data_IF_483165764995
#
_entry.id   IF_483165764995
#
_cell.length_a   1.000
_cell.length_b   1.000
_cell.length_c   1.000
_cell.angle_alpha   90.00
_cell.angle_beta   90.00
_cell.angle_gamma   90.00
#
_symmetry.space_group_name_H-M   'P 1'
#
loop_
_entity.id
_entity.type
_entity.pdbx_description
1 polymer ?
#
# COMPACT_ATOMS: atom_id res chain seq x y z
N UNK A 1 -18.96 10.59 1.65
CA UNK A 1 -18.10 10.25 2.56
C UNK A 1 -17.04 9.50 2.13
N UNK A 2 -16.64 8.04 1.55
CA UNK A 2 -15.33 7.85 0.72
C UNK A 2 -14.60 9.18 -0.19
N UNK A 3 -15.25 9.29 -0.77
CA UNK A 3 -15.04 10.30 -1.80
C UNK A 3 -14.27 11.98 -1.21
N UNK A 4 -14.83 12.17 -0.01
CA UNK A 4 -14.26 13.05 0.80
C UNK A 4 -13.16 12.93 1.16
N UNK A 5 -12.73 11.80 1.55
CA UNK A 5 -11.49 10.96 2.22
C UNK A 5 -10.49 10.97 1.20
N UNK A 6 -10.65 10.69 -0.05
CA UNK A 6 -9.70 10.39 -1.56
C UNK A 6 -9.57 11.36 -2.00
N UNK A 7 -10.28 12.57 -1.61
CA UNK A 7 -9.96 14.15 -2.77
C UNK A 7 -8.95 14.85 -1.23
N UNK A 8 -8.98 14.45 -0.15
CA UNK A 8 -8.05 15.17 0.51
C UNK A 8 -6.34 15.18 0.03
N UNK A 9 -6.25 13.80 -0.78
CA UNK A 9 -4.93 13.40 -0.96
C UNK A 9 -4.16 12.61 0.35
N UNK A 10 -2.95 12.33 0.30
CA UNK A 10 -1.99 12.18 1.65
C UNK A 10 -2.50 10.93 2.48
N UNK A 11 -1.99 10.56 3.66
CA UNK A 11 -1.51 9.76 4.07
C UNK A 11 -3.13 9.36 5.47
N UNK A 12 -3.50 8.34 5.33
CA UNK A 12 -5.05 8.26 5.95
C UNK A 12 -4.43 7.19 6.75
N UNK A 13 -4.81 6.86 8.17
CA UNK A 13 -4.59 5.69 9.13
C UNK A 13 -5.81 5.38 9.59
N UNK A 14 -6.32 4.22 8.90
CA UNK A 14 -7.37 3.36 9.62
C UNK A 14 -6.91 2.32 10.78
N UNK A 15 -8.15 2.95 11.95
CA UNK A 15 -7.60 2.54 13.22
C UNK A 15 -9.10 1.59 13.44
N UNK A 16 -8.82 0.09 13.58
CA UNK A 16 -9.80 -0.90 13.78
C UNK A 16 -9.46 -1.44 15.00
N UNK A 17 -10.78 -2.34 15.40
CA UNK A 17 -10.79 -3.23 16.36
C UNK A 17 -11.05 -4.92 16.39
N UNK A 18 -10.83 -5.89 16.77
CA UNK A 18 -11.72 -6.93 16.92
C UNK A 18 -12.85 -6.99 16.55
N UNK A 19 -13.54 -6.45 17.24
CA UNK A 19 -15.39 -6.46 17.19
C UNK A 19 -15.47 -5.31 15.98
N UNK A 20 -14.72 -4.54 15.12
CA UNK A 20 -15.17 -3.87 14.34
C UNK A 20 -13.60 -4.52 13.27
N UNK A 21 -13.86 -5.16 12.35
CA UNK A 21 -12.61 -5.00 11.45
C UNK A 21 -12.68 -4.39 10.51
N UNK A 22 -11.20 -3.65 10.14
CA UNK A 22 -11.07 -2.41 9.00
C UNK A 22 -10.99 -2.55 7.78
N UNK A 23 -10.60 -3.94 7.60
CA UNK A 23 -10.11 -4.42 6.34
C UNK A 23 -11.40 -4.32 5.40
N UNK A 24 -12.47 -4.69 5.48
CA UNK A 24 -13.44 -4.48 4.57
C UNK A 24 -13.57 -2.60 4.50
N UNK A 25 -13.44 -1.91 4.93
CA UNK A 25 -13.36 -0.37 4.88
C UNK A 25 -12.03 -0.10 3.96
N UNK A 26 -10.92 -0.34 4.09
CA UNK A 26 -9.75 -0.67 3.54
C UNK A 26 -10.13 -1.16 1.79
N UNK A 27 -10.87 -2.37 2.14
CA UNK A 27 -11.19 -2.73 0.21
C UNK A 27 -12.04 -1.89 -0.16
N UNK A 28 -12.95 -1.28 0.64
CA UNK A 28 -13.94 0.00 -0.59
C UNK A 28 -13.08 1.19 -0.70
N UNK A 29 -11.97 1.24 0.00
CA UNK A 29 -10.95 2.52 -0.04
C UNK A 29 -10.29 2.27 -1.82
N UNK A 30 -9.75 0.92 -1.60
CA UNK A 30 -9.11 0.14 -2.26
C UNK A 30 -9.62 0.33 -3.94
N UNK A 31 -11.30 -0.57 -3.68
CA UNK A 31 -12.11 -0.60 -4.88
C UNK A 31 -12.40 0.79 -5.48
N UNK A 32 -12.62 1.69 -4.57
CA UNK A 32 -12.65 2.95 -5.42
C UNK A 32 -11.82 3.90 -5.71
N UNK A 33 -10.35 3.60 -5.52
CA UNK A 33 -9.17 4.22 -6.27
C UNK A 33 -9.03 3.68 -7.31
N UNK A 34 -9.13 2.64 -7.65
CA UNK A 34 -8.98 1.59 -8.19
C UNK A 34 -10.12 1.74 -10.00
N UNK A 35 -11.40 1.77 -9.45
CA UNK A 35 -12.35 2.68 -10.38
C UNK A 35 -12.38 4.26 -10.86
N UNK A 36 -11.40 4.83 -10.20
CA UNK A 36 -10.65 5.95 -10.65
C UNK A 36 -9.81 5.85 -11.19
N UNK A 37 -9.28 4.73 -11.62
CA UNK A 37 -8.16 4.51 -12.81
C UNK A 37 -7.18 4.48 -12.32
N UNK A 38 -6.57 4.78 -10.93
CA UNK A 38 -5.58 4.51 -10.52
C UNK A 38 -4.97 3.08 -10.35
N UNK A 39 -3.83 3.09 -10.01
CA UNK A 39 -3.00 1.90 -10.25
C UNK A 39 -2.73 1.67 -8.69
N UNK A 40 -2.99 0.48 -8.13
CA UNK A 40 -3.19 0.95 -6.29
C UNK A 40 -2.33 -0.43 -5.86
N UNK A 41 -1.26 -0.53 -4.91
CA UNK A 41 -0.24 -0.98 -4.64
C UNK A 41 -0.73 -1.60 -3.05
N UNK A 42 -0.86 -2.79 -3.21
CA UNK A 42 -1.36 -3.04 -1.69
C UNK A 42 -0.05 -3.66 -1.41
N UNK A 43 0.34 -3.81 0.13
CA UNK A 43 1.14 -4.57 0.64
C UNK A 43 0.51 -4.94 1.52
N UNK A 44 0.15 -6.70 1.44
CA UNK A 44 -0.45 -7.81 1.91
C UNK A 44 0.34 -8.19 3.44
N UNK A 45 -0.25 -8.65 4.60
CA UNK A 45 0.68 -8.79 5.51
C UNK A 45 0.32 -9.97 6.30
N UNK A 46 -1.17 -9.81 6.77
CA UNK A 46 -1.81 -10.41 7.75
C UNK A 46 -2.62 -11.64 6.66
N UNK A 47 -3.42 -11.13 5.56
CA UNK A 47 -3.37 -12.65 5.06
C UNK A 47 -3.39 -12.89 3.69
N UNK A 48 -3.26 -13.73 2.75
CA UNK A 48 -3.47 -14.33 1.53
C UNK A 48 -3.52 -13.33 0.72
N UNK A 49 -3.04 -13.28 -1.01
CA UNK A 49 -3.28 -12.42 -1.69
C UNK A 49 -4.58 -13.12 -1.74
N UNK A 50 -5.15 -14.25 -2.37
CA UNK A 50 -6.33 -14.89 -3.13
C UNK A 50 -7.56 -14.58 -1.41
N UNK A 51 -7.41 -14.46 -0.43
CA UNK A 51 -8.42 -14.10 0.24
C UNK A 51 -8.61 -12.53 0.70
N UNK A 52 -7.27 -11.75 0.80
CA UNK A 52 -7.56 -10.14 0.03
C UNK A 52 -8.64 -10.29 -0.50
N UNK A 53 -7.93 -10.65 -2.29
CA UNK A 53 -8.91 -10.41 -3.48
C UNK A 53 -10.00 -10.59 -3.75
N UNK A 54 -10.91 -11.55 -2.58
CA UNK A 54 -12.04 -12.25 -2.58
C UNK A 54 -12.76 -10.73 -2.78
N UNK A 55 -13.70 -11.00 -3.84
CA UNK A 55 -15.05 -10.11 -3.81
C UNK A 55 -14.86 -8.25 -4.33
N UNK A 56 -13.78 -9.04 -4.97
CA UNK A 56 -13.40 -7.61 -6.03
C UNK A 56 -13.91 -8.43 -7.48
N UNK A 57 -14.18 -7.11 -8.42
CA UNK A 57 -14.50 -7.75 -9.59
C UNK A 57 -12.81 -7.54 -10.14
N UNK A 58 -13.09 -8.09 -11.51
CA UNK A 58 -11.64 -8.25 -12.32
C UNK A 58 -10.87 -7.05 -12.83
N UNK A 59 -12.12 -5.85 -12.74
CA UNK A 59 -11.71 -4.73 -13.29
C UNK A 59 -10.56 -3.85 -12.33
N UNK A 60 -11.44 -4.25 -10.67
CA UNK A 60 -10.69 -3.67 -9.60
C UNK A 60 -9.25 -4.57 -10.01
N UNK A 61 -9.47 -5.92 -9.95
CA UNK A 61 -8.37 -6.41 -9.42
C UNK A 61 -7.15 -6.66 -10.40
N UNK A 62 -7.36 -6.15 -11.85
CA UNK A 62 -6.26 -5.68 -12.99
C UNK A 62 -5.25 -4.44 -12.55
N UNK A 63 -6.34 -3.33 -12.00
CA UNK A 63 -5.31 -2.80 -11.37
C UNK A 63 -4.72 -2.77 -9.89
N UNK A 64 -4.63 -3.78 -9.17
CA UNK A 64 -4.13 -3.94 -7.99
C UNK A 64 -2.67 -4.83 -8.12
N UNK A 65 -1.61 -4.22 -7.79
CA UNK A 65 0.57 -4.71 -7.54
C UNK A 65 -0.20 -4.94 -5.86
N UNK A 66 0.02 -6.71 -5.78
CA UNK A 66 0.01 -7.09 -4.82
C UNK A 66 1.57 -7.53 -4.35
N UNK A 67 2.12 -7.10 -3.22
CA UNK A 67 2.89 -7.45 -2.65
C UNK A 67 3.01 -8.06 -2.13
N UNK A 68 2.83 -9.82 -1.36
CA UNK A 68 2.42 -11.00 -0.93
C UNK A 68 3.71 -10.90 0.07
N UNK A 69 4.11 -9.68 1.32
CA UNK A 69 4.61 -10.37 2.65
C UNK A 69 4.16 -11.34 3.78
N UNK A 70 3.10 -12.16 3.37
CA UNK A 70 2.16 -12.76 4.30
C UNK A 70 2.95 -13.93 3.94
N UNK A 71 3.15 -14.13 2.52
CA UNK A 71 3.86 -15.85 2.23
C UNK A 71 5.48 -15.71 2.27
N UNK A 72 5.74 -14.21 1.79
CA UNK A 72 7.29 -13.89 1.88
C UNK A 72 7.29 -13.07 1.98
N UNK A 73 7.67 -12.29 3.66
CA UNK A 73 8.15 -11.25 3.91
C UNK A 73 9.84 -10.36 3.60
N UNK A 74 10.35 -11.26 3.17
CA UNK A 74 11.55 -11.18 2.55
C UNK A 74 11.66 -11.47 1.07
N UNK A 75 10.48 -11.25 0.46
CA UNK A 75 10.48 -11.61 -1.26
C UNK A 75 11.61 -12.76 -1.74
N UNK A 76 12.08 -13.75 -0.51
CA UNK A 76 12.93 -14.96 -1.40
C UNK A 76 12.39 -15.69 -2.61
N UNK A 77 11.38 -15.68 -2.96
CA UNK A 77 10.93 -16.37 -4.14
C UNK A 77 11.07 -15.89 -5.69
N UNK A 78 11.78 -14.49 -5.10
CA UNK A 78 11.80 -13.88 -6.58
C UNK A 78 14.04 -13.73 -6.92
N UNK A 79 14.07 -15.24 -7.56
CA UNK A 79 15.50 -15.28 -7.41
C UNK A 79 16.30 -13.95 -8.48
N UNK A 80 17.13 -13.22 -7.98
CA UNK A 80 17.48 -12.16 -9.01
C UNK A 80 18.11 -10.85 -8.40
N UNK A 81 17.55 -11.11 -7.33
CA UNK A 81 18.11 -9.19 -6.52
C UNK A 81 18.60 -9.76 -5.48
N UNK A 82 19.75 -9.24 -5.21
CA UNK A 82 21.27 -9.98 -4.41
C UNK A 82 21.56 -9.76 -2.71
N UNK A 83 19.80 -9.19 -2.64
CA UNK A 83 19.69 -8.93 -0.84
C UNK A 83 17.98 -8.99 -0.90
N UNK A 84 17.62 -9.80 0.12
CA UNK A 84 16.23 -10.04 0.01
C UNK A 84 15.24 -8.69 0.49
N UNK A 85 14.23 -8.61 -0.49
CA UNK A 85 13.45 -7.34 -0.28
C UNK A 85 12.11 -7.66 1.22
N UNK A 86 12.98 -6.92 2.38
CA UNK A 86 11.93 -6.68 3.19
C UNK A 86 11.24 -5.66 3.15
N UNK A 87 9.93 -5.61 3.89
CA UNK A 87 8.80 -4.52 3.59
C UNK A 87 9.14 -3.02 3.42
N UNK A 88 10.57 -2.66 3.98
CA UNK A 88 11.02 -1.43 3.93
C UNK A 88 11.74 -0.89 2.67
N UNK A 89 12.26 -2.19 1.88
CA UNK A 89 12.29 -1.89 0.21
C UNK A 89 11.44 -2.09 -0.61
N UNK A 90 10.61 -2.75 -0.33
CA UNK A 90 9.33 -2.84 -0.78
C UNK A 90 8.90 -1.51 -0.71
N UNK A 91 8.23 -0.74 0.51
CA UNK A 91 7.83 0.69 0.52
C UNK A 91 8.76 1.62 -0.24
N UNK A 92 10.06 1.76 -0.08
CA UNK A 92 11.11 2.46 -1.11
C UNK A 92 10.72 2.15 -2.35
N UNK A 93 10.69 1.15 -3.04
CA UNK A 93 10.73 0.97 -4.09
C UNK A 93 9.36 1.24 -4.98
N UNK A 94 8.24 1.76 -3.82
CA UNK A 94 6.78 2.51 -4.60
C UNK A 94 7.41 3.60 -4.44
N UNK A 95 8.48 4.59 -4.11
CA UNK A 95 8.78 5.56 -4.13
C UNK A 95 9.66 5.67 -5.38
N UNK A 96 9.89 5.61 -5.94
CA UNK A 96 11.00 5.19 -7.05
C UNK A 96 10.34 4.96 -8.45
N UNK A 97 8.97 4.68 -8.11
CA UNK A 97 7.81 4.45 -9.47
C UNK A 97 6.87 5.55 -10.05
N UNK A 98 7.11 7.00 -9.83
CA UNK A 98 5.90 7.46 -9.87
C UNK A 98 6.02 8.13 -11.14
N UNK A 99 6.73 8.05 -12.16
CA UNK A 99 6.77 8.40 -13.77
C UNK A 99 5.40 7.95 -14.57
N UNK A 100 4.11 7.35 -13.71
CA UNK A 100 3.23 6.61 -14.40
C UNK A 100 1.73 7.09 -13.38
N UNK A 101 1.42 8.33 -13.67
CA UNK A 101 -0.26 8.60 -12.90
C UNK A 101 -0.23 8.55 -11.54
N UNK A 102 -1.54 8.75 -11.25
CA UNK A 102 -1.91 8.74 -9.63
C UNK A 102 -2.00 7.33 -8.88
N UNK A 103 -1.05 7.02 -8.21
CA UNK A 103 -0.76 5.83 -7.36
C UNK A 103 -1.71 6.23 -5.64
N UNK A 104 -2.68 4.54 -5.23
CA UNK A 104 -2.71 4.92 -4.41
C UNK A 104 -1.61 3.23 -3.65
N UNK A 105 -1.55 3.71 -2.53
CA UNK A 105 -0.62 2.62 -1.86
C UNK A 105 -1.78 2.14 -0.83
N UNK A 106 -2.13 1.29 -0.07
CA UNK A 106 -2.88 0.60 0.99
C UNK A 106 -1.98 -0.73 1.56
N UNK A 107 -2.05 -0.83 3.00
CA UNK A 107 -0.95 -1.05 3.95
C UNK A 107 -2.33 -1.93 5.01
N UNK A 108 -1.93 -2.82 4.19
CA UNK A 108 -3.12 -4.04 5.24
C UNK A 108 -2.73 -4.00 6.52
N UNK A 109 -2.12 -3.91 7.22
CA UNK A 109 -1.26 -4.16 8.48
C UNK A 109 -0.30 -3.11 9.10
N UNK A 110 -0.71 -2.53 10.01
CA UNK A 110 0.70 -0.95 10.28
C UNK A 110 1.34 -2.06 11.34
N UNK A 111 0.73 -2.30 11.98
CA UNK A 111 0.57 -3.12 13.42
C UNK A 111 1.62 -4.43 13.32
N UNK A 112 1.63 -5.15 12.10
CA UNK A 112 2.47 -6.31 11.20
C UNK A 112 3.92 -5.49 11.24
N UNK A 113 3.39 -4.36 10.81
CA UNK A 113 5.01 -3.59 10.36
C UNK A 113 5.78 -3.36 11.32
N UNK A 114 4.97 -2.43 12.43
CA UNK A 114 5.94 -2.17 13.35
C UNK A 114 6.10 -3.49 14.51
N UNK A 115 5.71 -3.87 14.29
CA UNK A 115 6.07 -5.44 15.13
C UNK A 115 7.51 -5.95 14.38
N UNK A 116 7.85 -5.80 13.19
CA UNK A 116 9.30 -6.20 12.63
C UNK A 116 10.28 -5.10 12.16
N UNK A 117 9.84 -3.73 12.33
CA UNK A 117 10.59 -3.06 11.75
C UNK A 117 10.66 -2.04 13.07
N UNK A 118 11.95 -1.30 13.36
CA UNK A 118 11.73 -0.05 14.26
C UNK A 118 10.61 1.28 13.81
N UNK A 119 10.16 1.51 14.52
CA UNK A 119 9.09 2.34 14.55
C UNK A 119 9.84 3.71 14.07
N UNK A 120 10.66 4.00 13.98
CA UNK A 120 11.19 5.51 13.57
C UNK A 120 11.83 5.33 11.71
N UNK A 121 12.23 3.89 11.72
CA UNK A 121 12.77 3.90 10.27
C UNK A 121 10.98 3.75 9.62
N UNK A 122 10.07 2.81 9.86
CA UNK A 122 9.09 3.33 9.25
C UNK A 122 8.51 4.28 9.42
N UNK A 123 8.10 4.93 10.10
CA UNK A 123 7.55 6.57 9.92
C UNK A 123 8.48 7.45 8.98
N UNK A 124 9.96 7.24 8.92
CA UNK A 124 10.73 8.22 7.78
C UNK A 124 10.32 7.35 6.28
N UNK A 125 10.11 6.18 6.59
CA UNK A 125 9.62 5.42 4.91
C UNK A 125 8.17 5.94 4.62
N UNK A 126 7.36 5.82 5.49
CA UNK A 126 6.13 6.66 5.29
C UNK A 126 6.11 8.07 4.83
N UNK A 127 6.69 9.14 5.92
CA UNK A 127 7.34 10.11 5.54
C UNK A 127 7.62 10.59 3.67
N UNK A 128 8.82 10.04 3.74
CA UNK A 128 9.59 9.99 2.08
C UNK A 128 8.23 9.89 0.92
N UNK A 129 7.50 8.77 1.43
CA UNK A 129 6.20 8.30 0.46
C UNK A 129 4.96 9.70 0.41
N UNK A 130 4.89 10.29 1.31
CA UNK A 130 4.06 11.57 1.59
C UNK A 130 4.18 12.48 0.52
N UNK A 131 6.08 13.06 0.86
CA UNK A 131 6.34 13.92 0.53
C UNK A 131 6.50 14.35 -1.33
N UNK A 132 6.62 12.79 -2.01
CA UNK A 132 6.17 12.96 -3.73
C UNK A 132 5.02 13.04 -4.19
N UNK A 133 4.32 13.07 -3.37
CA UNK A 133 3.14 13.83 -3.74
C UNK A 133 2.79 15.25 -3.44
N UNK A 134 3.63 15.77 -3.23
CA UNK A 134 3.81 17.36 -2.68
C UNK A 134 4.30 18.15 -3.77
N UNK A 135 4.70 17.44 -5.11
CA UNK A 135 5.51 18.70 -5.41
C UNK A 135 4.87 18.81 -7.16
N UNK A 136 4.25 19.88 -7.50
CA UNK A 136 3.91 20.55 -8.44
C UNK A 136 4.39 21.64 -8.93
N UNK A 137 5.87 21.66 -8.63
CA UNK A 137 6.87 22.79 -9.49
C UNK A 137 7.13 23.95 -8.21
N UNK A 138 8.47 23.89 -9.11
CA UNK A 138 8.99 25.07 -8.87
C UNK A 138 10.88 24.84 -9.72
N UNK A 139 10.60 25.34 -11.03
CA UNK A 139 11.74 25.76 -11.61
C UNK A 139 11.51 26.36 -13.04
N UNK A 140 11.05 27.52 -13.45
CA UNK A 140 11.42 28.29 -14.32
C UNK A 140 12.73 28.42 -14.71
#
# INVERSE_FOLDING_TARGET
>A
MLDSLLAIGGLVLLRDSVEWEGRSLLKALIKKSALRGEQVHVLGCEVSEEEFREGFDSDVNSRLVYHDLFRDPLNWSKPGEAVPEGPLKALRSMCKRTDHGSVTIALDSLSWLLCHIPCVTLCQALHALSQQNGDPGDNS
#
